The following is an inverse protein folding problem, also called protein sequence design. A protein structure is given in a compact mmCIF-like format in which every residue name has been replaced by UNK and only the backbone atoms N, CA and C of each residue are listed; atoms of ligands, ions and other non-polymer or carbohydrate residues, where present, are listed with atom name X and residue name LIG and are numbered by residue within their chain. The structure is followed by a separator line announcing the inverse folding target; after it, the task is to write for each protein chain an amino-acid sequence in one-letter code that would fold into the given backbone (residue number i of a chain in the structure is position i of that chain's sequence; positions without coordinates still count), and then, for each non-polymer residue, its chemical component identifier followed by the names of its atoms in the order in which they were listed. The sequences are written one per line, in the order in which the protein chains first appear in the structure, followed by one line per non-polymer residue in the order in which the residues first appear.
data_IF_182422392130
#
_entry.id   IF_182422392130
#
_cell.length_a   1.000
_cell.length_b   1.000
_cell.length_c   1.000
_cell.angle_alpha   90.00
_cell.angle_beta   90.00
_cell.angle_gamma   90.00
#
_symmetry.space_group_name_H-M   'P 1'
#
loop_
_entity.id
_entity.type
_entity.pdbx_description
1 polymer ?
#
# COMPACT_ATOMS: atom_id res chain seq x y z
N UNK A 1 2.51 -18.99 -10.31
CA UNK A 1 2.05 -16.81 -10.79
C UNK A 1 2.70 -16.51 -9.95
N UNK A 2 2.98 -15.39 -11.02
CA UNK A 2 3.64 -14.38 -9.89
C UNK A 2 2.59 -13.66 -9.72
N UNK A 3 2.51 -12.87 -8.26
CA UNK A 3 2.20 -12.68 -7.56
C UNK A 3 2.14 -10.87 -6.58
N UNK A 4 1.76 -10.01 -7.03
CA UNK A 4 2.39 -8.72 -6.58
C UNK A 4 1.93 -7.98 -5.51
N UNK A 5 1.46 -7.57 -4.42
CA UNK A 5 1.11 -6.45 -3.59
C UNK A 5 1.87 -5.26 -3.59
N UNK A 6 1.45 -4.04 -4.40
CA UNK A 6 2.07 -2.66 -4.06
C UNK A 6 1.54 -1.86 -3.49
N UNK A 7 1.65 -1.46 -2.07
CA UNK A 7 0.74 -0.36 -1.25
C UNK A 7 2.05 0.73 -1.48
N UNK A 8 1.34 2.12 -2.13
CA UNK A 8 2.16 2.86 -1.85
C UNK A 8 1.33 4.16 -1.05
N UNK A 9 1.67 5.49 -0.28
CA UNK A 9 1.14 5.81 0.40
C UNK A 9 2.41 7.52 0.19
N UNK A 10 1.34 8.58 -0.01
CA UNK A 10 2.12 9.64 -0.26
C UNK A 10 1.37 10.85 0.83
N UNK A 11 1.78 11.07 2.02
CA UNK A 11 1.47 12.59 2.19
C UNK A 11 1.14 13.51 1.01
N UNK A 12 -0.38 14.40 1.33
CA UNK A 12 -0.56 15.03 0.82
C UNK A 12 0.43 16.44 1.12
N UNK A 13 0.40 17.74 0.00
CA UNK A 13 1.36 18.77 0.67
C UNK A 13 0.82 19.17 1.64
N UNK A 14 1.92 19.31 2.76
CA UNK A 14 1.72 19.94 4.15
C UNK A 14 2.54 21.07 4.60
N UNK A 15 2.87 22.22 5.07
CA UNK A 15 2.96 22.91 5.71
C UNK A 15 3.89 22.89 6.72
N UNK A 16 5.15 22.90 6.98
CA UNK A 16 6.36 23.26 6.24
C UNK A 16 6.76 22.10 5.13
N UNK A 17 6.41 22.80 4.22
CA UNK A 17 6.72 21.82 2.62
C UNK A 17 7.57 20.44 2.43
N UNK A 18 6.74 19.39 3.36
CA UNK A 18 7.41 17.72 3.40
C UNK A 18 7.05 16.93 2.88
N UNK A 19 7.18 16.23 1.71
CA UNK A 19 6.60 15.26 1.66
C UNK A 19 7.18 13.86 1.81
N UNK A 20 6.16 13.08 2.25
CA UNK A 20 7.05 11.23 2.04
C UNK A 20 6.10 10.34 0.99
N UNK A 21 6.95 9.61 0.43
CA UNK A 21 6.32 8.61 0.22
C UNK A 21 6.98 7.22 0.52
N UNK A 22 6.36 6.64 0.72
CA UNK A 22 6.11 4.79 1.00
C UNK A 22 6.04 4.05 0.23
N UNK A 23 6.46 2.95 -0.28
CA UNK A 23 6.12 1.94 -1.55
C UNK A 23 6.66 0.74 -0.90
N UNK A 24 5.79 0.02 -0.55
CA UNK A 24 5.46 -1.67 0.14
C UNK A 24 5.12 -2.36 -1.01
N UNK A 25 6.33 -3.18 -1.54
CA UNK A 25 5.95 -4.42 -2.77
C UNK A 25 6.39 -5.48 -1.28
N UNK A 26 5.17 -6.30 -1.81
CA UNK A 26 5.05 -7.78 -1.46
C UNK A 26 4.95 -8.51 -3.00
N UNK A 27 6.31 -9.89 -2.75
CA UNK A 27 6.10 -10.44 -4.52
C UNK A 27 6.69 -12.05 -3.76
N UNK A 28 6.15 -12.75 -4.16
CA UNK A 28 6.25 -14.42 -4.40
C UNK A 28 7.29 -14.63 -5.32
N UNK A 29 8.47 -15.34 -5.23
CA UNK A 29 9.48 -15.63 -5.92
C UNK A 29 9.79 -17.14 -5.60
N UNK A 30 10.48 -17.88 -6.88
CA UNK A 30 11.11 -19.54 -6.22
C UNK A 30 11.46 -19.42 -4.95
N UNK A 31 12.45 -17.97 -4.42
CA UNK A 31 13.05 -18.08 -3.21
C UNK A 31 12.69 -17.97 -2.20
N UNK A 32 11.54 -17.90 -2.45
CA UNK A 32 10.46 -17.33 -1.28
C UNK A 32 9.38 -15.82 -1.20
N UNK A 33 8.81 -15.82 -0.43
CA UNK A 33 8.24 -14.14 -0.49
C UNK A 33 9.01 -12.95 0.45
N UNK A 34 9.04 -12.20 -0.10
CA UNK A 34 9.66 -10.49 0.13
C UNK A 34 9.15 -10.07 0.27
N UNK A 35 9.03 -9.05 1.28
CA UNK A 35 8.51 -7.51 1.45
C UNK A 35 9.76 -6.96 1.61
N UNK A 36 9.32 -5.48 0.31
CA UNK A 36 10.31 -4.36 -0.20
C UNK A 36 9.42 -3.14 0.54
N UNK A 37 10.59 -2.68 1.24
CA UNK A 37 9.81 -0.98 1.95
C UNK A 37 10.86 -0.13 1.25
N UNK A 38 10.72 0.83 0.46
CA UNK A 38 10.98 2.21 -0.04
C UNK A 38 10.35 3.46 0.29
N UNK A 39 11.17 4.13 1.06
CA UNK A 39 10.59 5.23 2.04
C UNK A 39 11.26 6.55 1.39
N UNK A 40 10.81 7.72 0.44
CA UNK A 40 11.14 8.86 0.20
C UNK A 40 10.64 9.86 0.84
N UNK A 41 11.59 10.50 1.75
CA UNK A 41 11.33 11.88 1.82
C UNK A 41 11.85 13.23 1.24
N UNK A 42 10.90 13.87 0.65
CA UNK A 42 11.61 15.23 0.56
C UNK A 42 10.96 16.30 0.99
N UNK A 43 11.69 17.48 1.46
CA UNK A 43 11.53 19.02 2.14
C UNK A 43 11.84 20.03 1.08
N UNK A 44 11.04 20.57 0.61
CA UNK A 44 11.70 21.81 -0.22
C UNK A 44 12.13 22.87 0.60
N UNK A 45 13.25 22.87 1.15
CA UNK A 45 14.31 24.04 1.61
C UNK A 45 15.04 23.77 2.62
N UNK A 46 16.10 22.21 2.37
CA UNK A 46 16.91 21.74 2.73
C UNK A 46 17.53 21.14 2.80
N UNK A 47 16.79 19.88 3.22
CA UNK A 47 17.05 18.88 3.01
C UNK A 47 16.45 17.41 3.91
N UNK A 48 15.75 16.49 3.12
CA UNK A 48 15.62 15.28 3.50
C UNK A 48 15.65 14.40 2.02
N UNK A 49 16.61 13.55 2.22
CA UNK A 49 16.57 12.71 0.83
C UNK A 49 17.21 11.17 2.00
N UNK A 50 16.72 10.39 2.63
CA UNK A 50 16.63 9.50 2.90
C UNK A 50 15.80 7.62 2.01
N UNK A 51 16.73 7.25 1.17
CA UNK A 51 15.44 5.95 1.14
C UNK A 51 16.14 4.86 1.42
N UNK A 52 15.25 4.88 2.34
CA UNK A 52 15.39 3.43 3.55
C UNK A 52 15.06 2.59 2.41
N UNK A 53 15.72 1.32 2.39
CA UNK A 53 14.88 0.00 1.35
C UNK A 53 15.31 -1.40 2.26
N UNK A 54 14.08 -1.54 2.86
CA UNK A 54 14.26 -2.49 3.48
C UNK A 54 13.44 -3.46 2.74
N UNK A 55 14.44 -5.16 3.15
CA UNK A 55 14.01 -6.33 2.92
C UNK A 55 14.18 -7.34 3.64
N UNK A 56 12.30 -7.83 3.68
CA UNK A 56 11.84 -8.73 4.83
C UNK A 56 11.63 -9.90 4.22
N UNK A 57 12.08 -10.77 5.04
CA UNK A 57 11.74 -12.73 4.28
C UNK A 57 10.34 -12.59 4.97
N UNK A 58 9.01 -12.40 4.46
CA UNK A 58 7.75 -12.70 4.87
C UNK A 58 7.71 -14.86 4.83
N UNK A 59 6.82 -15.31 5.92
CA UNK A 59 6.72 -16.37 6.00
C UNK A 59 5.34 -16.98 4.85
N UNK A 60 5.75 -17.98 3.83
CA UNK A 60 4.92 -18.43 2.81
C UNK A 60 3.39 -18.30 3.52
N UNK A 61 2.77 -19.16 4.55
CA UNK A 61 1.67 -19.56 5.19
C UNK A 61 0.82 -18.37 5.36
N UNK A 62 1.50 -17.03 5.73
CA UNK A 62 1.30 -15.76 6.01
C UNK A 62 1.28 -15.02 4.79
N UNK A 63 1.74 -15.03 3.77
CA UNK A 63 1.53 -14.69 2.34
C UNK A 63 0.27 -15.30 1.34
N UNK A 64 -0.03 -16.36 1.78
CA UNK A 64 -1.41 -17.47 0.71
C UNK A 64 -2.02 -16.95 1.61
N UNK A 65 -2.58 -16.65 3.42
CA UNK A 65 -3.54 -16.37 4.03
C UNK A 65 -3.86 -14.78 3.23
N UNK A 66 -2.73 -14.04 3.56
CA UNK A 66 -2.98 -12.60 2.96
C UNK A 66 -3.85 -12.68 1.65
N UNK A 67 -3.23 -13.44 0.55
CA UNK A 67 -3.86 -13.52 -0.70
C UNK A 67 -5.49 -14.03 -0.81
N UNK A 68 -5.97 -15.16 0.42
CA UNK A 68 -6.98 -16.30 0.10
C UNK A 68 -7.74 -14.97 0.87
N UNK A 69 -7.43 -14.01 1.71
CA UNK A 69 -8.25 -12.91 2.49
C UNK A 69 -8.66 -12.35 1.40
N UNK A 70 -7.67 -11.25 0.52
CA UNK A 70 -8.18 -10.48 -0.79
C UNK A 70 -8.84 -10.87 -1.50
N UNK A 71 -8.69 -11.87 -2.03
CA UNK A 71 -9.62 -12.88 -2.75
C UNK A 71 -10.91 -13.14 -2.26
N UNK A 72 -10.77 -13.19 -1.19
CA UNK A 72 -12.84 -13.61 -0.29
C UNK A 72 -12.87 -12.22 -0.34
N UNK A 73 -12.14 -10.93 0.16
CA UNK A 73 -12.73 -9.79 -0.10
C UNK A 73 -13.68 -9.47 -1.10
N UNK A 74 -13.10 -9.80 -2.50
CA UNK A 74 -13.62 -9.42 -4.00
C UNK A 74 -12.24 -8.17 -4.27
N UNK A 75 -11.40 -8.47 -3.82
CA UNK A 75 -10.19 -7.68 -4.60
C UNK A 75 -10.48 -7.24 -5.58
N UNK A 76 -10.63 -8.30 -6.77
CA UNK A 76 -10.32 -7.88 -8.18
C UNK A 76 -12.14 -7.30 -8.72
N UNK A 77 -13.30 -7.20 -7.96
CA UNK A 77 -14.63 -7.13 -8.25
C UNK A 77 -14.63 -5.79 -9.05
N UNK A 78 -14.84 -5.43 -9.88
CA UNK A 78 -15.48 -4.20 -10.70
C UNK A 78 -15.92 -2.65 -9.84
N UNK A 79 -16.83 -3.29 -8.64
CA UNK A 79 -17.28 -2.48 -7.75
C UNK A 79 -16.14 -1.12 -7.69
N UNK A 80 -17.01 -0.02 -8.04
CA UNK A 80 -15.67 1.24 -8.07
C UNK A 80 -15.30 1.71 -6.71
N UNK A 81 -14.33 2.09 -6.59
CA UNK A 81 -13.55 2.63 -5.47
C UNK A 81 -14.40 3.30 -5.28
N UNK A 82 -15.04 3.96 -4.44
CA UNK A 82 -15.59 5.25 -3.94
C UNK A 82 -14.56 6.15 -3.98
N UNK A 83 -15.58 7.04 -5.65
CA UNK A 83 -14.36 8.32 -6.31
C UNK A 83 -13.31 8.90 -5.17
N UNK A 84 -12.39 8.64 -5.64
CA UNK A 84 -11.56 9.11 -4.46
C UNK A 84 -11.39 11.09 -4.89
N UNK A 85 -11.74 11.73 -3.87
CA UNK A 85 -12.03 12.94 -3.92
C UNK A 85 -10.74 13.88 -4.34
N UNK A 86 -10.78 14.94 -4.67
CA UNK A 86 -9.80 15.87 -5.11
C UNK A 86 -8.70 15.75 -4.28
N UNK A 87 -7.17 15.77 -4.15
CA UNK A 87 -6.17 15.49 -3.31
C UNK A 87 -6.64 17.42 -2.40
N UNK A 88 -6.09 16.93 -0.83
CA UNK A 88 -6.89 18.22 -0.01
C UNK A 88 -4.85 18.15 0.94
N UNK A 89 -4.64 19.61 1.22
CA UNK A 89 -3.63 19.87 1.67
C UNK A 89 -3.64 19.16 3.49
N UNK A 90 -3.08 18.53 3.65
CA UNK A 90 -2.53 17.92 5.07
C UNK A 90 -3.46 16.29 4.80
N UNK A 91 -3.84 15.87 3.69
CA UNK A 91 -4.62 14.49 3.67
C UNK A 91 -3.59 13.32 3.22
N UNK A 92 -2.90 12.19 3.42
CA UNK A 92 -2.07 11.64 2.93
C UNK A 92 -3.26 11.11 1.68
N UNK A 93 -2.46 10.45 0.22
CA UNK A 93 -3.05 9.70 -1.07
C UNK A 93 -2.55 8.12 -0.46
N UNK A 94 -3.05 7.16 -0.66
CA UNK A 94 -3.26 5.96 -0.80
C UNK A 94 -3.62 5.18 -1.88
N UNK A 95 -2.51 4.19 -2.15
CA UNK A 95 -2.99 3.44 -3.69
C UNK A 95 -2.43 1.79 -2.93
N UNK A 96 -3.28 1.24 -3.55
CA UNK A 96 -3.06 -0.10 -3.40
C UNK A 96 -3.03 -0.98 -4.88
N UNK A 97 -1.84 -1.30 -5.13
CA UNK A 97 -1.88 -2.08 -6.91
C UNK A 97 -1.82 -3.68 -5.96
N UNK A 98 -2.74 -4.59 -7.07
CA UNK A 98 -2.60 -6.19 -6.91
C UNK A 98 -2.53 -6.69 -8.06
N UNK A 99 -1.59 -7.24 -8.27
CA UNK A 99 -1.56 -8.06 -9.25
C UNK A 99 -1.52 -9.45 -9.06
N UNK A 100 -2.14 -10.68 -10.03
CA UNK A 100 -2.28 -11.46 -10.03
C UNK A 100 -1.82 -12.30 -11.30
N UNK A 101 -0.85 -12.97 -11.93
CA UNK A 101 -0.57 -13.23 -13.08
C UNK A 101 -1.04 -12.21 -14.23
N UNK A 102 -2.00 -12.70 -14.96
CA UNK A 102 -2.56 -11.51 -15.81
C UNK A 102 -3.48 -10.37 -15.59
N UNK A 103 -4.03 -10.98 -14.13
CA UNK A 103 -5.04 -9.52 -13.51
C UNK A 103 -4.29 -8.30 -12.93
N UNK A 104 -4.94 -6.98 -13.24
CA UNK A 104 -4.41 -6.37 -12.48
C UNK A 104 -5.15 -5.17 -11.48
N UNK A 105 -5.20 -5.43 -10.37
CA UNK A 105 -6.59 -3.96 -10.05
C UNK A 105 -5.22 -2.73 -9.13
N UNK A 106 -5.97 -1.65 -9.61
CA UNK A 106 -5.24 -0.38 -8.77
C UNK A 106 -6.55 0.24 -8.06
N UNK A 107 -6.21 0.18 -6.69
CA UNK A 107 -7.37 1.28 -5.58
C UNK A 107 -6.68 2.52 -5.12
N UNK A 108 -7.74 3.71 -5.58
CA UNK A 108 -6.65 4.92 -4.87
C UNK A 108 -7.79 5.14 -3.58
N UNK A 109 -7.13 5.16 -2.49
CA UNK A 109 -8.09 6.00 -1.85
C UNK A 109 -7.48 6.97 -0.37
N UNK A 110 -8.07 7.67 0.93
CA UNK A 110 -7.43 8.31 1.22
C UNK A 110 -7.24 7.79 2.81
N UNK A 111 -5.91 8.51 3.61
CA UNK A 111 -6.49 7.94 5.07
C UNK A 111 -7.62 8.34 5.74
N UNK A 112 -8.33 9.22 5.43
CA UNK A 112 -9.78 10.33 5.85
C UNK A 112 -10.44 9.01 5.24
N UNK A 113 -10.51 8.60 4.49
CA UNK A 113 -11.67 7.02 3.88
C UNK A 113 -11.25 6.11 4.63
N UNK A 114 -10.20 6.08 5.13
CA UNK A 114 -9.84 4.59 5.89
C UNK A 114 -10.98 5.00 7.99
N UNK A 115 -11.49 6.02 8.04
CA UNK A 115 -12.23 6.89 9.00
C UNK A 115 -13.40 6.52 9.26
N UNK A 116 -13.92 6.58 8.08
CA UNK A 116 -15.47 6.47 7.42
C UNK A 116 -16.11 4.76 8.05
N UNK A 117 -17.35 4.65 8.17
CA UNK A 117 -17.73 3.74 9.12
C UNK A 117 -17.95 2.47 8.30
N UNK A 118 -18.11 2.38 6.29
CA UNK A 118 -18.05 1.65 6.48
C UNK A 118 -16.51 1.77 5.07
N UNK A 119 -15.67 0.77 6.06
CA UNK A 119 -14.31 0.31 5.84
C UNK A 119 -14.46 -0.45 4.99
N UNK A 120 -13.80 -0.43 4.03
CA UNK A 120 -14.12 -1.75 2.62
C UNK A 120 -13.30 -2.98 3.19
N UNK A 121 -13.92 -4.39 2.73
CA UNK A 121 -13.16 -5.28 3.23
C UNK A 121 -11.69 -5.56 3.32
N UNK A 122 -11.28 -4.82 2.09
CA UNK A 122 -9.86 -4.78 1.89
C UNK A 122 -8.71 -4.09 2.42
N UNK A 123 -9.52 -3.11 3.38
CA UNK A 123 -8.96 -2.72 4.55
C UNK A 123 -8.12 -3.02 5.66
N UNK A 124 -8.48 -3.96 6.47
CA UNK A 124 -7.74 -4.55 7.50
C UNK A 124 -6.45 -5.60 7.20
N UNK A 125 -6.55 -5.42 5.62
CA UNK A 125 -5.49 -6.67 4.95
C UNK A 125 -4.30 -5.45 4.68
N UNK A 126 -4.55 -4.33 4.28
CA UNK A 126 -3.54 -3.11 4.40
C UNK A 126 -2.70 -2.71 5.87
N UNK A 127 -3.59 -2.76 6.60
CA UNK A 127 -2.86 -2.34 8.05
C UNK A 127 -2.48 -4.36 8.44
N UNK A 128 -2.63 -5.40 7.92
CA UNK A 128 -1.39 -6.43 7.60
C UNK A 128 -0.32 -6.25 7.16
N UNK A 129 -0.08 -5.79 5.99
CA UNK A 129 0.54 -5.41 5.46
C UNK A 129 1.55 -4.60 5.95
N UNK A 130 0.94 -3.47 6.03
CA UNK A 130 1.20 -2.51 7.09
C UNK A 130 2.48 -2.57 8.56
N UNK A 131 2.02 -3.78 9.27
CA UNK A 131 2.35 -4.31 10.35
C UNK A 131 3.31 -5.49 9.86
N UNK A 132 3.09 -6.40 8.64
CA UNK A 132 4.35 -6.78 8.48
C UNK A 132 5.35 -6.04 7.99
N UNK A 133 5.52 -4.94 7.54
CA UNK A 133 6.72 -3.67 7.67
C UNK A 133 6.80 -3.31 8.61
N UNK A 134 6.47 -3.45 9.68
CA UNK A 134 6.90 -2.51 11.68
C UNK A 134 6.79 -1.13 11.13
N UNK A 135 5.19 -0.79 10.69
CA UNK A 135 4.61 0.10 10.49
C UNK A 135 3.52 0.10 11.69
#
# INVERSE_FOLDING_TARGET
MPARIVLSESSGPVSPPGQYFVEMTLTAGPAGVSLRREIERDWKGGTFRTAIDDEITVDRATYETLWADLLAAGAFDPTPPAKAAPARVGVSSNRLTLALGKQRRTIEFRSSDLMRDTKPAWLPLLERVRRLAKL
#
